data_IF_758028731670
#
_entry.id   IF_758028731670
#
_cell.length_a   1.000
_cell.length_b   1.000
_cell.length_c   1.000
_cell.angle_alpha   90.00
_cell.angle_beta   90.00
_cell.angle_gamma   90.00
#
_symmetry.space_group_name_H-M   'P 1'
#
loop_
_entity.id
_entity.type
_entity.pdbx_description
1 polymer ?
#
# COMPACT_ATOMS: atom_id res chain seq x y z
N UNK A 1 10.96 -21.09 -3.03
CA UNK A 1 11.82 -20.87 -1.61
C UNK A 1 11.13 -22.04 -0.43
N UNK A 2 10.01 -22.67 -0.60
CA UNK A 2 9.90 -23.68 0.20
C UNK A 2 10.67 -24.74 -0.01
N UNK A 3 10.84 -25.65 -1.08
CA UNK A 3 12.14 -26.67 -1.14
C UNK A 3 13.28 -26.30 -0.56
N UNK A 4 14.11 -25.43 -1.24
CA UNK A 4 15.03 -24.79 -0.58
C UNK A 4 15.25 -24.31 1.15
N UNK A 5 14.19 -23.63 1.67
CA UNK A 5 14.06 -23.83 2.90
C UNK A 5 14.20 -24.82 4.04
N UNK A 6 13.69 -25.89 3.27
CA UNK A 6 13.22 -27.38 3.60
C UNK A 6 15.08 -28.20 3.77
N UNK A 7 15.48 -28.09 2.34
CA UNK A 7 16.51 -28.62 2.32
C UNK A 7 17.88 -28.23 2.94
N UNK A 8 17.38 -26.51 3.28
CA UNK A 8 18.34 -25.77 4.43
C UNK A 8 18.39 -26.11 5.75
N UNK A 9 16.89 -26.37 6.63
CA UNK A 9 16.91 -26.89 7.13
C UNK A 9 17.15 -28.54 8.29
N UNK A 10 16.92 -29.03 7.20
CA UNK A 10 17.16 -30.45 7.20
C UNK A 10 18.98 -30.42 7.39
N UNK A 11 19.47 -29.87 6.70
CA UNK A 11 21.25 -29.71 6.41
C UNK A 11 22.04 -28.97 7.83
N UNK A 12 20.81 -28.46 8.86
CA UNK A 12 21.30 -28.01 10.10
C UNK A 12 21.40 -26.00 9.87
N UNK A 13 20.96 -25.62 8.33
CA UNK A 13 21.40 -24.22 8.20
C UNK A 13 20.26 -23.26 9.06
N UNK A 14 20.65 -22.56 10.18
CA UNK A 14 19.65 -21.73 10.92
C UNK A 14 18.46 -21.02 10.04
N UNK A 15 17.20 -21.17 10.14
CA UNK A 15 16.46 -20.67 9.37
C UNK A 15 15.68 -19.38 10.02
N UNK A 16 15.46 -17.99 9.13
CA UNK A 16 14.82 -17.06 9.83
C UNK A 16 13.56 -16.87 8.71
N UNK A 17 12.10 -16.82 9.08
CA UNK A 17 11.30 -16.76 8.09
C UNK A 17 10.88 -15.11 8.41
N UNK A 18 10.47 -14.73 7.23
CA UNK A 18 9.42 -13.07 6.90
C UNK A 18 8.40 -13.41 6.92
N UNK A 19 6.99 -13.06 7.55
CA UNK A 19 6.08 -13.62 6.80
C UNK A 19 5.04 -11.79 6.80
N UNK A 20 4.74 -11.04 5.60
CA UNK A 20 4.71 -9.79 5.34
C UNK A 20 3.13 -9.54 5.33
N UNK A 21 2.67 -10.61 5.45
CA UNK A 21 1.15 -10.40 5.12
C UNK A 21 0.23 -10.75 6.59
N UNK A 22 -0.59 -10.73 6.93
CA UNK A 22 -1.95 -10.57 8.11
C UNK A 22 -2.01 -11.69 8.27
N UNK A 23 -1.67 -13.00 6.87
CA UNK A 23 -2.27 -14.08 6.97
C UNK A 23 -1.42 -15.12 6.33
N UNK A 24 -1.14 -15.89 6.70
CA UNK A 24 0.51 -16.58 6.84
C UNK A 24 0.46 -17.40 5.22
N UNK A 25 1.68 -17.28 4.27
CA UNK A 25 1.58 -17.89 3.66
C UNK A 25 2.30 -19.26 3.68
N UNK A 26 1.04 -20.31 2.51
CA UNK A 26 1.91 -21.46 2.53
C UNK A 26 3.01 -22.43 2.67
N UNK A 27 4.43 -21.82 2.35
CA UNK A 27 5.63 -21.92 2.54
C UNK A 27 5.93 -21.82 3.89
N UNK A 28 5.27 -20.14 4.80
CA UNK A 28 5.77 -20.49 6.09
C UNK A 28 5.16 -21.54 6.96
N UNK A 29 4.36 -20.94 6.80
CA UNK A 29 3.64 -21.98 8.06
C UNK A 29 3.87 -23.88 7.82
N UNK A 30 4.72 -23.97 6.62
CA UNK A 30 5.23 -25.50 6.57
C UNK A 30 6.81 -25.42 6.97
N UNK A 31 7.77 -24.44 6.75
CA UNK A 31 8.82 -24.00 7.53
C UNK A 31 8.43 -23.61 9.17
N UNK A 32 7.87 -23.14 9.78
CA UNK A 32 7.41 -22.77 11.40
C UNK A 32 8.15 -23.48 11.83
N UNK A 33 8.51 -25.07 11.93
CA UNK A 33 8.06 -25.45 12.95
C UNK A 33 9.90 -26.03 12.87
N UNK A 34 10.45 -25.53 11.90
CA UNK A 34 11.74 -25.87 11.62
C UNK A 34 12.71 -24.16 11.64
N UNK A 35 11.91 -23.13 12.00
CA UNK A 35 12.79 -21.92 11.98
C UNK A 35 13.09 -21.37 13.35
N UNK A 36 14.23 -21.08 13.57
CA UNK A 36 14.57 -20.66 14.32
C UNK A 36 13.83 -19.40 15.31
N UNK A 37 13.48 -18.41 14.30
CA UNK A 37 12.79 -17.22 14.27
C UNK A 37 11.84 -16.90 12.68
N UNK A 38 10.69 -16.43 13.69
CA UNK A 38 9.86 -15.68 12.66
C UNK A 38 9.22 -14.47 12.75
N UNK A 39 9.76 -13.59 12.18
CA UNK A 39 9.55 -11.82 11.98
C UNK A 39 7.77 -11.83 11.23
N UNK A 40 7.32 -11.52 11.94
CA UNK A 40 5.76 -10.87 11.43
C UNK A 40 5.33 -9.26 11.55
N UNK A 41 4.69 -9.17 10.06
CA UNK A 41 4.55 -7.94 10.01
C UNK A 41 3.28 -7.13 11.09
N UNK A 42 2.17 -8.48 11.25
CA UNK A 42 1.05 -7.90 11.69
C UNK A 42 0.85 -8.67 13.32
N UNK A 43 0.06 -8.57 13.82
CA UNK A 43 -0.46 -9.01 15.33
C UNK A 43 -0.96 -10.12 15.27
N UNK A 44 -1.25 -11.06 16.35
CA UNK A 44 -2.56 -12.08 16.08
C UNK A 44 -1.35 -13.49 15.24
N UNK A 45 -0.73 -13.78 15.05
CA UNK A 45 -0.24 -14.70 13.85
C UNK A 45 0.55 -15.92 14.98
N UNK A 46 -0.08 -16.13 15.57
CA UNK A 46 0.15 -17.26 16.69
C UNK A 46 -0.70 -17.69 16.48
N UNK A 47 -1.51 -17.62 15.76
CA UNK A 47 -2.56 -18.68 15.37
C UNK A 47 -2.13 -19.59 13.80
N UNK A 48 -1.21 -18.75 13.69
CA UNK A 48 -0.56 -19.64 12.39
C UNK A 48 1.03 -20.00 12.88
N UNK A 49 1.63 -19.66 13.76
CA UNK A 49 3.19 -19.80 14.15
C UNK A 49 3.32 -20.25 15.50
N UNK A 50 4.14 -21.41 15.99
CA UNK A 50 4.61 -21.11 17.33
C UNK A 50 5.04 -20.02 18.22
N UNK A 51 4.32 -19.38 19.39
CA UNK A 51 4.23 -17.89 19.88
C UNK A 51 6.00 -17.78 20.43
N UNK A 52 6.38 -18.35 20.27
CA UNK A 52 8.07 -18.23 21.42
C UNK A 52 8.91 -18.60 20.06
N UNK A 53 8.51 -18.26 18.76
CA UNK A 53 9.21 -18.37 17.94
C UNK A 53 9.24 -16.61 16.92
N UNK A 54 8.23 -16.60 17.81
CA UNK A 54 7.46 -15.19 16.91
C UNK A 54 8.24 -13.41 17.31
N UNK A 55 9.02 -12.89 16.41
CA UNK A 55 8.78 -11.84 16.47
C UNK A 55 7.96 -10.50 15.86
N UNK A 56 7.63 -9.43 16.52
CA UNK A 56 6.74 -8.72 15.90
C UNK A 56 7.91 -7.77 14.97
N UNK A 57 8.16 -7.64 14.05
CA UNK A 57 9.10 -6.16 13.62
C UNK A 57 8.58 -5.40 12.60
N UNK A 58 7.21 -5.91 11.94
CA UNK A 58 7.18 -5.03 10.75
C UNK A 58 7.69 -5.72 9.34
N UNK A 59 7.51 -4.74 8.32
CA UNK A 59 7.90 -5.13 7.33
C UNK A 59 9.20 -4.21 7.16
N UNK A 60 10.19 -4.24 6.13
CA UNK A 60 10.83 -3.43 5.73
C UNK A 60 10.36 -2.45 4.69
N UNK A 61 10.84 -1.57 4.83
CA UNK A 61 10.24 -0.10 4.26
C UNK A 61 11.67 0.58 3.67
N UNK A 62 11.44 1.13 2.57
CA UNK A 62 12.73 2.44 2.00
C UNK A 62 12.64 3.44 2.86
N UNK A 63 13.63 3.80 3.26
CA UNK A 63 14.22 4.29 3.97
C UNK A 63 14.60 6.12 3.26
N UNK A 64 14.35 5.88 2.16
CA UNK A 64 14.05 7.28 1.10
C UNK A 64 12.88 8.40 1.88
N UNK A 65 11.97 7.17 1.77
CA UNK A 65 10.22 7.41 1.84
C UNK A 65 9.76 8.13 3.47
N UNK A 66 10.96 7.79 4.34
CA UNK A 66 11.08 8.79 5.98
C UNK A 66 10.90 10.14 5.53
N UNK A 67 11.71 10.69 4.42
CA UNK A 67 11.85 12.63 4.57
C UNK A 67 10.46 12.79 3.31
N UNK A 68 9.91 12.12 3.10
CA UNK A 68 8.84 12.31 2.18
C UNK A 68 8.01 13.79 3.28
N UNK A 69 7.81 13.20 4.23
CA UNK A 69 6.57 13.98 5.28
C UNK A 69 7.47 15.39 5.35
N UNK A 70 8.35 15.80 4.85
CA UNK A 70 8.75 17.34 4.42
C UNK A 70 8.95 17.78 3.43
N UNK A 71 9.01 17.14 2.26
CA UNK A 71 9.29 17.19 0.90
C UNK A 71 8.14 17.31 0.35
N UNK A 72 6.92 18.11 0.99
CA UNK A 72 5.28 18.46 -0.05
C UNK A 72 5.80 19.35 -0.51
N UNK A 73 6.43 20.28 -0.65
CA UNK A 73 6.83 21.59 -1.39
C UNK A 73 7.02 21.09 -3.34
N UNK A 74 8.62 20.61 -2.41
CA UNK A 74 9.54 19.94 -3.95
C UNK A 74 8.60 19.02 -4.98
N UNK A 75 7.52 18.09 -3.99
CA UNK A 75 6.48 17.23 -4.89
C UNK A 75 5.40 17.74 -5.79
N UNK A 76 5.27 19.27 -5.15
CA UNK A 76 4.38 19.92 -5.52
C UNK A 76 4.67 20.68 -7.26
N UNK A 77 5.86 21.25 -6.74
CA UNK A 77 7.04 21.66 -7.96
C UNK A 77 7.23 20.25 -9.03
N UNK A 78 7.62 19.23 -8.61
CA UNK A 78 8.11 18.48 -9.37
C UNK A 78 6.62 17.50 -10.77
N UNK A 79 5.87 17.17 -9.35
CA UNK A 79 4.23 16.73 -10.23
C UNK A 79 3.44 18.39 -10.94
N UNK A 80 4.11 19.23 -10.85
CA UNK A 80 3.17 20.73 -11.43
C UNK A 80 2.02 20.54 -10.79
N UNK A 81 2.01 20.66 -9.57
CA UNK A 81 0.91 20.44 -8.73
C UNK A 81 0.73 22.34 -8.29
N UNK A 82 -0.76 22.45 -7.87
CA UNK A 82 -1.02 23.68 -7.30
C UNK A 82 -1.54 22.89 -5.44
N UNK A 83 -0.23 23.89 -4.73
CA UNK A 83 -0.31 23.98 -3.50
C UNK A 83 -1.76 24.22 -2.58
N UNK A 84 -2.58 24.74 -3.57
CA UNK A 84 -3.82 25.17 -2.48
C UNK A 84 -4.79 24.39 -2.71
N UNK A 85 -4.55 23.02 -3.57
CA UNK A 85 -5.23 22.07 -4.21
C UNK A 85 -5.37 20.76 -2.78
N UNK A 86 -6.13 19.99 -2.56
CA UNK A 86 -6.19 18.84 -2.47
C UNK A 86 -5.45 17.51 -3.12
N UNK A 87 -4.76 17.18 -2.86
CA UNK A 87 -3.78 15.95 -4.03
C UNK A 87 -4.72 14.19 -3.89
N UNK A 88 -4.94 13.89 -5.00
CA UNK A 88 -5.23 12.28 -4.56
C UNK A 88 -4.47 11.74 -5.37
N UNK A 89 -3.90 10.74 -4.84
CA UNK A 89 -2.67 10.07 -5.03
C UNK A 89 -3.52 8.84 -5.80
N UNK A 90 -4.00 8.19 -7.00
CA UNK A 90 -4.13 6.82 -7.28
C UNK A 90 -3.20 5.55 -8.22
N UNK A 91 -3.03 4.28 -7.19
CA UNK A 91 -1.95 4.08 -7.94
C UNK A 91 -2.34 2.56 -7.46
N UNK A 92 -2.49 1.45 -8.72
CA UNK A 92 -2.34 -0.31 -8.72
C UNK A 92 -1.13 -0.60 -8.78
N UNK A 93 -0.07 -0.14 -8.28
CA UNK A 93 1.23 -1.24 -8.39
C UNK A 93 1.57 -0.72 -9.61
N UNK A 94 3.43 -1.02 -9.72
CA UNK A 94 4.19 -0.79 -11.25
C UNK A 94 3.14 -1.46 -12.30
N UNK A 95 2.50 -2.42 -12.31
CA UNK A 95 1.95 -3.06 -13.88
C UNK A 95 0.71 -2.49 -13.86
N UNK A 96 0.17 -1.77 -12.61
CA UNK A 96 -1.66 -1.26 -12.61
C UNK A 96 -2.48 -1.97 -11.96
N UNK A 97 -3.05 -1.62 -11.91
CA UNK A 97 -4.55 -2.38 -11.61
C UNK A 97 -5.65 -1.88 -12.53
N UNK A 98 -6.61 -2.90 -13.46
CA UNK A 98 -7.61 -2.78 -14.86
C UNK A 98 -8.59 -2.24 -13.67
N UNK A 99 -9.26 -2.87 -12.84
CA UNK A 99 -10.65 -2.38 -12.07
C UNK A 99 -10.47 -0.68 -11.92
N UNK A 100 -8.82 -0.15 -11.02
CA UNK A 100 -8.71 0.95 -10.73
C UNK A 100 -8.90 1.90 -11.80
N UNK A 101 -8.45 1.73 -12.91
CA UNK A 101 -8.04 2.26 -13.97
C UNK A 101 -9.62 2.17 -14.53
N UNK A 102 -10.39 1.07 -14.81
CA UNK A 102 -11.81 1.70 -14.96
C UNK A 102 -12.34 2.49 -14.65
N UNK A 103 -12.85 2.37 -12.59
CA UNK A 103 -13.00 3.18 -12.10
C UNK A 103 -12.69 4.61 -12.56
N UNK A 104 -11.40 4.91 -12.52
CA UNK A 104 -10.89 6.28 -12.73
C UNK A 104 -11.45 6.80 -14.15
N UNK A 105 -11.69 6.38 -15.30
CA UNK A 105 -12.21 6.79 -16.08
C UNK A 105 -13.77 6.75 -16.30
N UNK A 106 -14.62 6.36 -15.36
CA UNK A 106 -15.67 5.82 -15.11
C UNK A 106 -16.48 7.39 -14.82
N UNK A 107 -15.47 7.71 -13.41
CA UNK A 107 -15.97 9.21 -12.89
C UNK A 107 -14.43 10.48 -13.31
N UNK A 108 -14.00 10.40 -14.67
CA UNK A 108 -13.61 11.28 -15.03
C UNK A 108 -14.02 13.12 -14.94
N UNK A 109 -14.94 12.61 -15.46
CA UNK A 109 -15.94 13.92 -15.86
C UNK A 109 -16.11 14.35 -14.35
N UNK A 110 -16.61 13.78 -13.21
CA UNK A 110 -16.94 14.34 -12.54
C UNK A 110 -15.70 14.73 -11.54
N UNK A 111 -14.26 14.08 -11.69
CA UNK A 111 -13.28 14.68 -11.45
C UNK A 111 -13.10 16.08 -11.72
N UNK A 112 -13.13 16.17 -13.13
CA UNK A 112 -12.71 17.62 -13.60
C UNK A 112 -13.49 18.68 -13.34
N UNK A 113 -14.92 18.13 -12.80
CA UNK A 113 -15.37 19.37 -11.82
C UNK A 113 -14.77 19.57 -10.89
N UNK A 114 -14.13 18.70 -10.07
CA UNK A 114 -13.28 19.01 -8.77
C UNK A 114 -12.78 20.51 -8.69
N UNK A 115 -13.16 21.78 -8.25
CA UNK A 115 -12.53 22.58 -8.51
C UNK A 115 -10.79 22.73 -7.26
N UNK A 116 -11.15 22.46 -6.26
CA UNK A 116 -10.24 22.49 -5.62
C UNK A 116 -9.44 21.52 -4.87
N UNK A 117 -9.38 20.07 -6.09
CA UNK A 117 -8.34 18.62 -6.06
C UNK A 117 -8.17 18.60 -7.11
N UNK A 118 -6.91 17.89 -7.29
CA UNK A 118 -5.94 17.46 -8.01
C UNK A 118 -5.97 16.00 -7.88
N UNK A 119 -5.31 15.17 -8.76
CA UNK A 119 -5.24 13.61 -9.14
C UNK A 119 -3.75 13.76 -9.68
N UNK A 120 -2.89 12.87 -8.54
CA UNK A 120 -2.18 12.02 -9.35
C UNK A 120 -2.54 10.74 -9.88
N UNK A 121 -2.42 10.05 -11.06
CA UNK A 121 -3.35 9.24 -11.67
C UNK A 121 -2.20 8.13 -12.28
N UNK A 122 -1.21 7.30 -11.39
CA UNK A 122 -0.72 6.34 -11.98
C UNK A 122 -1.54 5.03 -12.26
N UNK A 123 -1.87 4.72 -13.84
CA UNK A 123 -2.42 3.73 -14.31
C UNK A 123 -1.33 2.64 -14.29
N UNK A 124 -0.41 2.81 -14.13
CA UNK A 124 0.67 1.15 -14.96
C UNK A 124 0.96 1.55 -16.64
N UNK A 125 2.03 0.37 -16.45
CA UNK A 125 2.85 0.32 -17.57
C UNK A 125 2.15 -0.42 -18.53
N UNK A 126 1.10 -1.27 -18.18
CA UNK A 126 0.79 -2.30 -19.10
C UNK A 126 -0.69 -1.37 -19.69
N UNK A 127 -1.33 -0.61 -18.95
CA UNK A 127 -2.85 0.02 -19.44
C UNK A 127 -2.14 1.03 -19.86
N UNK A 128 -1.21 1.99 -19.81
CA UNK A 128 -0.74 3.30 -20.45
C UNK A 128 -1.04 3.26 -21.47
N UNK A 129 -1.03 2.88 -22.53
CA UNK A 129 -1.41 2.87 -23.79
C UNK A 129 -2.39 2.59 -24.32
N UNK A 130 -3.32 1.66 -23.92
CA UNK A 130 -4.79 2.02 -24.43
C UNK A 130 -5.41 2.83 -23.99
N UNK A 131 -5.07 3.39 -22.38
CA UNK A 131 -6.02 4.59 -22.11
C UNK A 131 -5.49 5.64 -22.11
N UNK A 132 -4.39 5.95 -22.63
CA UNK A 132 -3.75 7.00 -23.71
C UNK A 132 -4.52 7.55 -24.77
N UNK A 133 -4.55 6.13 -25.43
CA UNK A 133 -5.35 6.58 -26.68
C UNK A 133 -6.90 6.64 -26.57
N UNK A 134 -7.76 6.03 -25.60
CA UNK A 134 -8.97 6.51 -25.13
C UNK A 134 -9.53 7.57 -25.10
N UNK A 135 -8.56 7.80 -23.88
CA UNK A 135 -8.62 9.49 -23.12
C UNK A 135 -7.86 10.70 -23.86
N UNK A 136 -7.46 10.41 -25.03
CA UNK A 136 -6.76 11.56 -25.94
C UNK A 136 -8.05 12.64 -25.92
N UNK A 137 -7.82 14.19 -26.06
CA UNK A 137 -8.46 15.09 -26.07
C UNK A 137 -9.50 15.03 -24.67
N UNK A 138 -9.21 14.43 -23.61
CA UNK A 138 -10.43 14.42 -22.64
C UNK A 138 -9.55 14.37 -20.94
N UNK A 139 -8.57 14.49 -21.25
CA UNK A 139 -8.15 14.27 -20.03
C UNK A 139 -7.72 15.57 -19.34
N UNK A 140 -8.65 15.61 -17.77
CA UNK A 140 -8.99 16.98 -17.21
C UNK A 140 -7.38 17.50 -16.79
N UNK A 141 -7.28 19.05 -16.73
CA UNK A 141 -6.25 19.34 -16.59
C UNK A 141 -5.84 19.41 -14.89
N UNK A 142 -6.67 18.97 -13.89
CA UNK A 142 -6.53 18.86 -12.58
C UNK A 142 -6.03 17.50 -12.10
N UNK A 143 -5.96 16.65 -13.64
CA UNK A 143 -5.16 14.88 -13.26
C UNK A 143 -4.21 15.12 -13.90
N UNK A 144 -3.08 14.53 -13.16
CA UNK A 144 -1.61 13.98 -13.95
C UNK A 144 -1.96 12.60 -14.05
N UNK A 145 -1.70 12.01 -15.58
CA UNK A 145 -1.66 10.56 -15.57
C UNK A 145 -0.43 10.46 -15.90
N UNK A 146 0.02 9.26 -15.56
CA UNK A 146 0.93 8.67 -15.87
C UNK A 146 1.17 7.28 -16.14
N UNK A 147 1.96 6.11 -16.53
CA UNK A 147 2.34 5.14 -16.56
C UNK A 147 3.32 4.35 -14.78
N UNK A 148 3.98 5.47 -14.76
CA UNK A 148 4.64 4.85 -13.91
C UNK A 148 5.20 6.08 -12.92
N UNK A 149 5.77 5.90 -11.60
CA UNK A 149 5.70 7.03 -11.22
C UNK A 149 7.18 6.96 -10.20
N UNK A 150 8.29 7.51 -11.10
CA UNK A 150 9.83 7.52 -10.86
C UNK A 150 9.85 8.05 -9.34
N UNK A 151 9.20 8.97 -8.87
CA UNK A 151 9.23 9.80 -7.50
C UNK A 151 8.29 9.24 -6.45
N UNK A 152 8.05 8.16 -6.08
CA UNK A 152 7.02 7.58 -5.42
C UNK A 152 6.83 8.35 -4.23
N UNK A 153 8.21 8.68 -3.51
CA UNK A 153 8.21 9.55 -2.36
C UNK A 153 7.60 10.86 -1.71
N UNK A 154 7.86 11.38 -3.46
CA UNK A 154 6.97 13.05 -3.66
C UNK A 154 5.99 13.27 -3.93
N UNK A 155 5.59 12.07 -4.43
CA UNK A 155 3.86 11.70 -4.85
C UNK A 155 3.17 11.29 -3.14
N UNK A 156 4.04 10.09 -2.74
CA UNK A 156 3.07 10.22 -1.14
C UNK A 156 3.28 11.87 -0.25
N UNK A 157 4.38 12.18 -0.51
CA UNK A 157 4.49 13.61 0.18
C UNK A 157 3.28 14.59 -0.18
N UNK A 158 2.50 14.95 -1.68
CA UNK A 158 1.31 15.44 -1.88
C UNK A 158 0.60 15.14 -1.37
N UNK A 159 0.24 13.20 -1.22
CA UNK A 159 -0.93 13.02 -1.16
C UNK A 159 -1.98 13.68 0.11
N UNK A 160 -2.97 13.80 -0.01
CA UNK A 160 -3.57 14.09 1.07
C UNK A 160 -4.75 13.45 1.11
N UNK A 161 -4.83 11.97 0.26
CA UNK A 161 -5.89 11.24 0.32
C UNK A 161 -5.14 9.71 -1.01
N UNK A 162 -4.86 8.53 -0.71
CA UNK A 162 -4.04 7.39 -1.60
C UNK A 162 -5.18 6.31 -1.55
N UNK A 163 -5.42 6.55 -2.79
CA UNK A 163 -5.82 4.86 -3.13
C UNK A 163 -5.00 4.01 -4.07
N UNK A 164 -4.99 2.85 -3.52
CA UNK A 164 -4.17 1.92 -3.35
C UNK A 164 -4.76 0.30 -3.07
N UNK A 165 -3.77 -0.23 -4.29
CA UNK A 165 -3.70 -2.13 -4.04
C UNK A 165 -3.37 -2.51 -2.40
N UNK A 166 -3.94 -3.33 -1.51
CA UNK A 166 -3.15 -3.55 -0.21
C UNK A 166 -2.19 -4.68 0.10
N UNK A 167 -1.47 -4.19 -1.18
CA UNK A 167 -0.05 -4.90 -0.77
C UNK A 167 0.46 -4.74 0.11
N UNK A 168 1.28 -5.66 0.93
CA UNK A 168 2.46 -5.79 2.41
C UNK A 168 3.03 -4.52 2.36
N UNK A 169 4.06 -4.59 1.20
CA UNK A 169 4.98 -3.03 1.35
C UNK A 169 4.30 -1.45 1.20
N UNK A 170 3.16 -1.49 0.40
CA UNK A 170 2.38 -0.47 0.25
C UNK A 170 2.14 -0.38 1.21
N UNK A 171 0.83 -0.88 2.24
CA UNK A 171 0.46 -1.16 3.42
C UNK A 171 1.36 -0.49 4.35
N UNK A 172 2.91 -0.89 4.37
CA UNK A 172 3.17 -0.81 5.06
C UNK A 172 4.53 0.92 4.86
N UNK A 173 4.85 0.96 4.05
CA UNK A 173 5.09 2.32 3.41
C UNK A 173 3.83 3.70 3.82
N UNK A 174 2.10 3.47 3.52
CA UNK A 174 1.10 4.29 4.67
C UNK A 174 1.25 4.22 5.43
N UNK A 175 1.18 3.43 6.31
CA UNK A 175 1.38 3.46 8.14
C UNK A 175 2.84 4.21 8.30
N UNK A 176 3.60 4.50 7.86
CA UNK A 176 5.01 4.86 8.06
C UNK A 176 4.40 6.45 7.85
N UNK A 177 4.04 6.50 7.06
CA UNK A 177 3.93 8.16 5.84
C UNK A 177 2.19 8.41 6.85
N UNK A 178 1.60 8.25 7.67
CA UNK A 178 0.38 8.18 8.00
C UNK A 178 -0.51 8.62 7.37
N UNK A 179 -0.77 8.33 5.87
CA UNK A 179 -1.46 8.38 4.88
C UNK A 179 -3.22 8.06 4.68
N UNK A 180 -3.96 9.00 4.76
CA UNK A 180 -5.54 8.29 4.23
C UNK A 180 -5.56 7.42 3.36
N UNK A 181 -6.15 6.21 3.27
CA UNK A 181 -6.18 5.78 2.19
C UNK A 181 -7.67 4.84 1.79
N UNK A 182 -7.99 4.84 0.69
CA UNK A 182 -8.94 3.66 0.35
C UNK A 182 -8.25 2.33 -0.24
N UNK A 183 -8.18 1.56 0.20
CA UNK A 183 -7.62 0.21 -0.15
C UNK A 183 -8.47 -0.67 -1.09
N UNK A 184 -8.07 -1.21 -2.05
CA UNK A 184 -8.52 -1.68 -3.05
C UNK A 184 -8.03 -3.22 -3.36
N UNK A 185 -8.48 -4.40 -2.53
CA UNK A 185 -7.21 -5.46 -2.43
C UNK A 185 -7.88 -6.16 -3.93
N UNK A 186 -6.62 -6.69 -4.08
CA UNK A 186 -6.94 -7.66 -5.55
C UNK A 186 -7.24 -9.10 -5.45
N UNK A 187 -8.37 -9.06 -6.12
CA UNK A 187 -8.93 -10.42 -5.95
C UNK A 187 -8.01 -11.33 -6.56
N UNK A 188 -6.74 -11.36 -7.18
CA UNK A 188 -6.22 -11.99 -8.15
C UNK A 188 -4.80 -12.64 -7.57
N UNK A 189 -4.77 -12.60 -5.99
CA UNK A 189 -3.65 -12.67 -4.97
C UNK A 189 -4.00 -14.06 -4.28
N UNK A 190 -2.35 -14.88 -4.05
CA UNK A 190 -3.51 -16.26 -3.09
C UNK A 190 -3.50 -15.62 -2.16
N UNK A 191 -4.69 -16.97 -1.67
CA UNK A 191 -5.04 -16.89 -0.15
C UNK A 191 -5.90 -15.88 -0.21
N UNK A 192 -6.30 -14.57 -0.89
CA UNK A 192 -6.84 -13.26 -0.40
C UNK A 192 -6.05 -12.35 0.34
N UNK A 193 -4.76 -12.71 0.51
CA UNK A 193 -3.84 -11.88 1.17
C UNK A 193 -4.01 -10.52 1.48
N UNK A 194 -4.99 -9.62 0.16
CA UNK A 194 -4.78 -8.61 0.05
C UNK A 194 -6.12 -8.19 1.08
N UNK A 195 -7.37 -8.66 0.57
CA UNK A 195 -8.41 -8.50 1.71
C UNK A 195 -8.10 -8.56 3.01
N UNK A 196 -7.49 -9.78 3.50
CA UNK A 196 -6.74 -9.67 4.76
C UNK A 196 -6.08 -8.33 5.19
N UNK A 197 -5.64 -8.06 4.48
CA UNK A 197 -4.44 -6.95 4.91
C UNK A 197 -5.11 -6.11 4.93
N UNK A 198 -6.20 -5.67 3.93
CA UNK A 198 -6.92 -4.31 4.31
C UNK A 198 -7.79 -4.48 5.63
N UNK A 199 -8.32 -5.58 5.81
CA UNK A 199 -9.20 -5.66 6.99
C UNK A 199 -8.30 -5.47 8.21
N UNK A 200 -7.68 -5.91 8.34
CA UNK A 200 -6.27 -5.71 9.58
C UNK A 200 -6.67 -4.42 9.67
N UNK A 201 -6.54 -3.05 8.63
CA UNK A 201 -7.03 -1.95 8.68
C UNK A 201 -7.78 -0.88 8.95
N UNK A 202 -8.81 -1.54 8.54
CA UNK A 202 -10.30 -1.09 8.23
C UNK A 202 -10.98 -1.89 9.78
N UNK A 203 -10.20 -2.96 10.91
CA UNK A 203 -10.78 -3.12 11.54
C UNK A 203 -10.15 -2.44 13.17
N UNK A 204 -9.03 -0.91 12.19
CA UNK A 204 -8.49 -0.38 13.23
C UNK A 204 -9.06 1.54 13.35
N UNK A 205 -9.68 1.24 12.22
CA UNK A 205 -10.17 2.47 11.80
C UNK A 205 -9.23 3.07 11.28
N UNK A 206 -8.11 2.72 10.45
CA UNK A 206 -7.00 2.96 9.85
C UNK A 206 -7.14 2.73 8.35
N UNK A 207 -7.97 2.27 7.88
CA UNK A 207 -8.21 2.73 6.16
C UNK A 207 -9.84 2.24 5.77
N UNK A 208 -10.21 3.15 4.87
CA UNK A 208 -11.48 2.36 4.02
C UNK A 208 -11.09 1.36 3.16
N UNK A 209 -12.05 0.75 2.83
CA UNK A 209 -11.44 -0.22 1.55
C UNK A 209 -12.86 -0.48 1.28
N UNK A 210 -12.56 -0.41 -0.10
CA UNK A 210 -13.70 -0.89 -1.24
C UNK A 210 -13.29 -2.19 -1.93
N UNK A 211 -14.37 -2.47 -2.32
CA UNK A 211 -13.94 -4.14 -2.80
C UNK A 211 -13.44 -4.04 -4.45
N UNK A 212 -12.91 -4.94 -5.22
CA UNK A 212 -12.44 -4.68 -6.37
C UNK A 212 -13.89 -4.44 -7.03
N UNK A 213 -14.82 -6.09 -6.83
CA UNK A 213 -15.93 -6.00 -7.78
C UNK A 213 -16.67 -4.96 -7.79
N UNK A 214 -16.72 -3.97 -6.87
CA UNK A 214 -17.70 -2.61 -6.56
C UNK A 214 -16.39 -0.87 -7.14
N UNK A 215 -15.67 -1.49 -7.49
CA UNK A 215 -14.44 -0.23 -7.50
C UNK A 215 -15.39 0.81 -8.34
N UNK A 216 -15.61 0.21 -9.08
CA UNK A 216 -16.12 1.08 -10.59
C UNK A 216 -16.95 2.13 -10.05
N UNK A 217 -18.23 1.38 -9.29
CA UNK A 217 -19.00 2.18 -9.31
C UNK A 217 -19.08 3.31 -7.89
N UNK A 218 -18.01 2.84 -6.67
CA UNK A 218 -18.19 3.35 -5.26
C UNK A 218 -17.22 4.10 -5.16
N UNK A 219 -15.96 3.99 -6.27
CA UNK A 219 -14.67 4.78 -5.62
C UNK A 219 -14.62 6.01 -5.63
N UNK A 220 -15.21 6.71 -6.64
CA UNK A 220 -15.50 8.44 -6.99
C UNK A 220 -16.45 8.38 -5.64
N UNK A 221 -17.31 8.36 -5.51
CA UNK A 221 -18.22 8.27 -4.13
C UNK A 221 -17.43 8.48 -3.01
N UNK A 222 -16.73 7.58 -2.26
CA UNK A 222 -15.87 7.53 -1.50
C UNK A 222 -15.10 8.14 -1.18
N UNK A 223 -13.93 8.79 -2.57
CA UNK A 223 -12.58 9.88 -2.52
C UNK A 223 -13.62 11.47 -2.39
N UNK A 224 -14.81 11.48 -2.98
CA UNK A 224 -15.65 12.71 -2.59
C UNK A 224 -15.69 12.85 -1.31
N UNK A 225 -16.39 11.98 -0.69
CA UNK A 225 -16.78 12.33 1.11
C UNK A 225 -15.52 12.20 2.05
N UNK A 226 -14.48 11.48 1.12
CA UNK A 226 -13.08 11.64 1.59
C UNK A 226 -12.61 13.16 1.64
N UNK A 227 -12.61 13.62 0.65
CA UNK A 227 -12.12 15.13 0.73
C UNK A 227 -12.97 15.57 1.41
N UNK A 228 -14.40 15.81 1.18
CA UNK A 228 -15.07 16.48 2.18
C UNK A 228 -14.89 16.79 3.46
N UNK A 229 -15.14 15.42 3.98
CA UNK A 229 -14.45 15.20 5.40
C UNK A 229 -12.84 15.30 5.75
N UNK A 230 -12.54 16.39 6.32
CA UNK A 230 -11.12 16.57 6.83
C UNK A 230 -11.00 16.42 7.89
N UNK A 231 -12.29 15.67 9.03
CA UNK A 231 -12.31 15.47 10.02
C UNK A 231 -11.60 13.52 10.19
N UNK A 232 -12.64 12.98 8.97
CA UNK A 232 -12.76 11.71 8.79
C UNK A 232 -10.84 11.27 8.59
N UNK A 233 -10.53 12.07 7.14
CA UNK A 233 -8.93 12.40 7.02
C UNK A 233 -8.26 12.35 7.69
N UNK A 234 -8.46 13.25 9.01
CA UNK A 234 -7.39 13.39 9.85
C UNK A 234 -7.55 11.59 11.09
N UNK A 235 -8.30 12.02 11.27
CA UNK A 235 -8.85 10.45 11.92
C UNK A 235 -8.38 8.86 11.26
N UNK A 236 -8.43 8.93 10.17
CA UNK A 236 -7.63 7.64 9.01
C UNK A 236 -6.00 7.90 9.30
N UNK A 237 -5.70 9.13 9.03
CA UNK A 237 -4.34 9.36 8.77
C UNK A 237 -3.64 9.11 10.45
N UNK A 238 -3.80 9.31 11.67
CA UNK A 238 -4.01 9.13 13.12
C UNK A 238 -3.93 7.62 13.49
N UNK A 239 -5.09 6.78 12.82
CA UNK A 239 -4.94 5.75 13.19
C UNK A 239 -3.94 4.78 12.56
N UNK A 240 -3.69 4.94 11.21
CA UNK A 240 -2.85 4.51 10.48
C UNK A 240 -1.55 4.68 10.78
N UNK A 241 -1.13 5.93 11.62
CA UNK A 241 0.18 6.33 11.43
C UNK A 241 0.46 5.23 13.37
N UNK A 242 -0.48 4.92 13.65
CA UNK A 242 0.06 3.93 15.06
C UNK A 242 0.42 2.68 15.12
N UNK A 243 -0.17 2.15 13.33
CA UNK A 243 0.49 0.86 13.25
C UNK A 243 1.90 1.33 12.34
N UNK A 244 2.89 2.15 12.70
CA UNK A 244 3.66 2.10 12.08
C UNK A 244 5.32 1.49 12.82
N UNK A 245 5.98 0.81 11.98
CA UNK A 245 7.02 0.13 12.51
C UNK A 245 8.33 0.89 11.35
N UNK A 246 9.21 1.24 12.02
CA UNK A 246 10.02 2.58 11.60
C UNK A 246 11.36 1.43 11.42
N UNK A 247 12.30 0.54 12.08
CA UNK A 247 13.37 -0.05 11.82
C UNK A 247 13.03 -1.22 11.67
N UNK A 248 12.19 -1.98 11.23
CA UNK A 248 12.29 -3.54 10.49
C UNK A 248 13.17 -4.24 10.21
N UNK A 249 14.37 -3.30 9.16
CA UNK A 249 14.71 -4.36 8.48
C UNK A 249 15.80 -4.21 9.13
N UNK A 250 16.39 -3.09 10.05
CA UNK A 250 17.56 -3.26 11.87
C UNK A 250 17.09 -3.91 12.33
N UNK A 251 15.93 -4.51 12.60
CA UNK A 251 15.33 -5.51 13.60
C UNK A 251 15.64 -6.64 13.37
N UNK A 252 15.20 -6.86 12.40
CA UNK A 252 15.21 -8.22 11.44
C UNK A 252 16.69 -8.64 11.10
N UNK A 253 17.76 -7.54 10.65
CA UNK A 253 18.90 -8.07 11.14
C UNK A 253 19.88 -8.16 11.65
N UNK A 254 19.35 -7.72 12.95
CA UNK A 254 20.14 -8.40 14.57
C UNK A 254 19.36 -9.58 14.91
N UNK A 255 18.17 -9.61 14.51
CA UNK A 255 17.82 -11.23 15.03
C UNK A 255 18.42 -12.53 14.44
N UNK A 256 18.76 -12.09 12.91
CA UNK A 256 19.80 -12.66 11.81
C UNK A 256 21.12 -12.74 12.56
N UNK A 257 21.77 -11.70 12.94
CA UNK A 257 23.16 -11.99 13.20
C UNK A 257 22.92 -12.74 14.89
N UNK A 258 21.99 -12.59 15.34
CA UNK A 258 21.37 -13.80 17.02
C UNK A 258 21.86 -15.12 16.84
N UNK A 259 21.60 -15.85 15.32
CA UNK A 259 21.94 -17.02 15.22
C UNK A 259 22.93 -17.61 14.50
N UNK A 260 23.54 -16.55 14.19
CA UNK A 260 25.03 -17.10 13.00
C UNK A 260 26.06 -16.96 14.36
#
# INVERSE_FOLDING_TARGET
SGPIGRVAANAGVPLVLQEQNSYAGVTNKLLAKKAEKICVAYEGMERFFPKEKIIFTGNPVRKDLLNAVSERAEGIAFYGLNANKKTVLVTGGSLGAGSINKAMVRWLEKIAGWKDVQVIWQCGSYYHKELEEQLKGRMPENVKFMPFLKRMDLAYACADLVVARAGAGTISELCLLGKAVVLVPSPNVAEDHQTKNAMALVNKQAAVMVKDAEVVERLGGVMERLLQDDGERKSLSEHILTLAMKDSDEVIAREILKIM
#
